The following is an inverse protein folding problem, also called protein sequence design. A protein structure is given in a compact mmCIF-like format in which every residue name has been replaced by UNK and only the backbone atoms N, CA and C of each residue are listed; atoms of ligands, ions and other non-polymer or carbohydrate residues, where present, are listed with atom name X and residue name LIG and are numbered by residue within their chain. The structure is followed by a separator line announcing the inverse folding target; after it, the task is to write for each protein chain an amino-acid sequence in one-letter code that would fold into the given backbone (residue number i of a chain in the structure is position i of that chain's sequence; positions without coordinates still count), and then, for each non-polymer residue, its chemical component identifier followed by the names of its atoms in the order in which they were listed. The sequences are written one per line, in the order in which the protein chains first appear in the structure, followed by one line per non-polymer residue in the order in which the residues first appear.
data_IF_311196181777
#
_entry.id   IF_311196181777
#
_cell.length_a   1.000
_cell.length_b   1.000
_cell.length_c   1.000
_cell.angle_alpha   90.00
_cell.angle_beta   90.00
_cell.angle_gamma   90.00
#
_symmetry.space_group_name_H-M   'P 1'
#
loop_
_entity.id
_entity.type
_entity.pdbx_description
1 polymer ?
#
# COMPACT_ATOMS: atom_id res chain seq x y z
N UNK A 1 14.61 11.09 17.02
CA UNK A 1 14.43 12.50 16.98
C UNK A 1 13.26 12.94 15.64
N UNK A 2 12.21 13.37 16.10
CA UNK A 2 12.18 13.85 14.99
C UNK A 2 12.12 14.87 14.49
N UNK A 3 12.52 15.01 13.14
CA UNK A 3 12.56 16.49 12.62
C UNK A 3 11.82 18.12 12.70
N UNK A 4 12.46 18.84 13.39
CA UNK A 4 11.84 20.13 13.39
C UNK A 4 10.42 20.21 12.32
N UNK A 5 10.37 19.37 11.43
CA UNK A 5 9.55 20.31 10.45
C UNK A 5 8.24 18.80 10.55
N UNK A 6 8.36 18.02 11.34
CA UNK A 6 7.06 16.77 11.35
C UNK A 6 7.32 16.21 10.30
N UNK A 7 8.31 15.93 9.30
CA UNK A 7 8.59 14.90 8.20
C UNK A 7 9.05 13.53 8.99
N UNK A 8 8.86 12.25 8.51
CA UNK A 8 9.01 11.66 8.72
C UNK A 8 10.58 11.10 8.82
N UNK A 9 11.40 10.42 9.41
CA UNK A 9 12.79 10.42 8.84
C UNK A 9 13.66 10.18 7.49
N UNK A 10 12.30 9.16 7.07
CA UNK A 10 12.70 8.33 5.46
C UNK A 10 12.38 9.56 4.55
N UNK A 11 11.08 10.45 4.82
CA UNK A 11 10.73 11.49 4.38
C UNK A 11 11.73 12.12 3.60
N UNK A 12 12.04 12.64 5.10
CA UNK A 12 13.27 13.98 5.46
C UNK A 12 14.36 13.50 4.70
N UNK A 13 14.98 12.36 4.40
CA UNK A 13 16.09 11.98 3.99
C UNK A 13 15.61 11.57 2.41
N UNK A 14 14.61 11.49 1.56
CA UNK A 14 14.75 11.43 0.29
C UNK A 14 14.60 13.04 0.09
N UNK A 15 13.83 13.72 0.34
CA UNK A 15 13.83 15.01 0.60
C UNK A 15 15.30 15.99 0.47
N UNK A 16 16.27 15.31 1.01
CA UNK A 16 17.60 15.76 1.38
C UNK A 16 18.41 15.84 0.32
N UNK A 17 17.90 14.24 -0.03
CA UNK A 17 19.06 13.60 -1.18
C UNK A 17 18.34 14.11 -2.40
N UNK A 18 16.72 14.80 -2.90
CA UNK A 18 16.98 15.42 -4.19
C UNK A 18 17.15 16.92 -4.09
N UNK A 19 17.07 17.67 -3.05
CA UNK A 19 18.00 18.95 -2.89
C UNK A 19 19.40 18.75 -3.25
N UNK A 20 19.90 18.10 -2.34
CA UNK A 20 21.64 17.67 -2.88
C UNK A 20 22.04 17.47 -4.77
N UNK A 21 20.86 16.36 -5.10
CA UNK A 21 21.13 16.23 -6.35
C UNK A 21 20.97 17.50 -7.37
N UNK A 22 19.78 18.47 -7.04
CA UNK A 22 19.40 19.66 -7.65
C UNK A 22 20.51 20.83 -7.58
N UNK A 23 21.39 20.87 -5.96
CA UNK A 23 22.27 22.00 -5.71
C UNK A 23 23.74 21.71 -6.63
N UNK A 24 24.18 20.34 -6.70
CA UNK A 24 25.06 19.35 -7.77
C UNK A 24 25.00 19.57 -8.94
N UNK A 25 24.11 19.47 -9.67
CA UNK A 25 23.34 19.71 -11.08
C UNK A 25 23.75 21.25 -11.05
N UNK A 26 23.02 22.51 -10.55
CA UNK A 26 23.06 23.66 -10.28
C UNK A 26 24.64 24.32 -10.27
N UNK A 27 25.62 24.20 -9.59
CA UNK A 27 26.99 24.14 -9.66
C UNK A 27 27.89 23.95 -10.85
N UNK A 28 27.45 23.15 -11.47
CA UNK A 28 28.43 22.00 -12.62
C UNK A 28 27.41 23.04 -13.84
N UNK A 29 26.33 23.12 -14.11
CA UNK A 29 25.37 23.53 -15.46
C UNK A 29 25.18 25.35 -14.94
N UNK A 30 24.82 25.53 -16.18
CA UNK A 30 24.22 26.90 -16.29
C UNK A 30 22.69 26.67 -16.34
N UNK A 31 21.97 26.37 -15.48
CA UNK A 31 20.59 26.05 -14.94
C UNK A 31 19.78 27.40 -14.77
N UNK A 32 18.88 27.50 -15.42
CA UNK A 32 18.00 28.85 -15.34
C UNK A 32 16.62 28.55 -14.80
N UNK A 33 16.14 27.41 -15.01
CA UNK A 33 14.75 26.91 -14.59
C UNK A 33 14.63 25.45 -13.78
N UNK A 34 14.34 25.81 -12.78
CA UNK A 34 13.79 23.92 -12.10
C UNK A 34 12.49 23.85 -12.41
N UNK A 35 12.02 22.91 -12.85
CA UNK A 35 10.57 22.13 -12.80
C UNK A 35 10.65 20.69 -12.48
N UNK A 36 9.83 21.22 -10.89
CA UNK A 36 9.63 19.96 -10.30
C UNK A 36 8.00 19.28 -10.37
N UNK A 37 8.15 18.42 -10.87
CA UNK A 37 6.62 17.35 -10.52
C UNK A 37 6.37 16.93 -9.38
N UNK A 38 5.38 17.87 -8.94
CA UNK A 38 5.07 17.36 -7.39
C UNK A 38 3.93 16.62 -8.17
N UNK A 39 4.02 15.35 -7.50
CA UNK A 39 2.43 15.01 -7.60
C UNK A 39 1.57 14.49 -6.07
N UNK A 40 0.67 15.60 -6.16
CA UNK A 40 0.21 16.01 -4.89
C UNK A 40 -0.95 14.98 -4.76
N UNK A 41 -0.60 13.66 -4.69
CA UNK A 41 -1.24 12.43 -3.88
C UNK A 41 -0.75 11.98 -2.48
N UNK A 42 -1.12 12.82 -1.44
CA UNK A 42 -0.80 12.92 -0.19
C UNK A 42 -2.42 12.05 0.30
N UNK A 43 -2.24 10.53 0.37
CA UNK A 43 -3.19 9.63 0.07
C UNK A 43 -3.69 9.71 1.85
N UNK A 44 -2.78 9.77 2.46
CA UNK A 44 -3.52 10.41 4.24
C UNK A 44 -4.19 11.91 4.63
N UNK A 45 -3.45 12.55 3.87
CA UNK A 45 -4.13 14.21 3.90
C UNK A 45 -5.17 13.89 3.75
N UNK A 46 -5.79 13.21 2.11
CA UNK A 46 -7.11 13.00 1.34
C UNK A 46 -7.86 12.35 2.94
N UNK A 47 -7.48 11.41 3.26
CA UNK A 47 -8.59 10.25 4.14
C UNK A 47 -8.62 11.46 5.15
N UNK A 48 -7.40 12.04 5.50
CA UNK A 48 -7.47 13.06 6.64
C UNK A 48 -6.80 14.57 6.59
N UNK A 49 -7.54 15.59 6.45
CA UNK A 49 -6.98 16.55 6.14
C UNK A 49 -6.31 17.40 7.46
N UNK A 50 -6.71 16.86 8.73
CA UNK A 50 -6.05 17.45 9.60
C UNK A 50 -5.15 16.76 10.37
N UNK A 51 -4.37 15.59 9.48
CA UNK A 51 -3.17 14.58 9.46
C UNK A 51 -1.81 15.35 9.80
N UNK A 52 -1.10 15.61 10.74
CA UNK A 52 0.16 16.43 10.48
C UNK A 52 1.27 15.79 11.68
N UNK A 53 2.06 15.69 11.40
CA UNK A 53 3.99 15.20 12.14
C UNK A 53 3.26 13.47 12.52
N UNK A 54 3.36 13.13 13.60
CA UNK A 54 2.90 11.80 14.29
C UNK A 54 2.14 11.28 13.38
N UNK A 55 1.11 11.80 13.32
CA UNK A 55 0.43 11.22 12.48
C UNK A 55 -0.05 10.73 11.57
N UNK A 56 1.35 11.23 10.38
CA UNK A 56 1.37 10.18 9.32
C UNK A 56 1.87 8.95 9.50
N UNK A 57 2.67 8.48 10.83
CA UNK A 57 3.28 7.60 11.16
C UNK A 57 2.88 6.25 12.01
N UNK A 58 1.21 7.19 12.44
CA UNK A 58 0.04 5.92 13.06
C UNK A 58 -1.33 5.98 11.63
N UNK A 59 -0.51 5.52 10.30
CA UNK A 59 -1.22 4.89 9.37
C UNK A 59 -1.90 3.60 9.85
N UNK A 60 -3.05 3.12 9.24
CA UNK A 60 -3.59 1.93 9.25
C UNK A 60 -2.22 0.52 9.53
N UNK A 61 -1.74 0.91 8.97
CA UNK A 61 -0.10 -0.30 8.81
C UNK A 61 0.50 -0.14 10.39
N UNK A 62 -0.14 1.16 11.58
CA UNK A 62 0.56 1.13 12.33
C UNK A 62 0.47 -0.13 13.33
N UNK A 63 1.76 -0.27 13.86
CA UNK A 63 1.05 -1.62 15.27
C UNK A 63 1.46 -3.42 14.85
N UNK A 64 1.36 -2.93 13.21
CA UNK A 64 1.95 -4.84 12.72
C UNK A 64 3.33 -5.09 12.44
N UNK A 65 3.80 -5.70 12.81
CA UNK A 65 5.24 -6.13 12.51
C UNK A 65 5.75 -6.06 11.22
N UNK A 66 4.76 -6.11 10.00
CA UNK A 66 4.89 -6.27 8.91
C UNK A 66 3.46 -6.48 7.85
N UNK A 67 3.88 -5.85 6.46
CA UNK A 67 2.68 -5.67 6.02
C UNK A 67 1.89 -7.18 5.43
N UNK A 68 2.11 -8.11 5.84
CA UNK A 68 1.72 -9.33 5.85
C UNK A 68 0.76 -9.53 7.22
N UNK A 69 1.49 -9.42 8.14
CA UNK A 69 0.46 -9.27 9.02
C UNK A 69 -0.57 -8.50 9.49
N UNK A 70 -0.73 -7.10 8.92
CA UNK A 70 -1.70 -6.45 8.62
C UNK A 70 -2.77 -6.64 7.45
N UNK A 71 -2.18 -7.32 6.40
CA UNK A 71 -3.05 -8.12 5.53
C UNK A 71 -4.09 -9.20 5.99
N UNK A 72 -3.08 -9.71 6.98
CA UNK A 72 -3.92 -11.08 7.43
C UNK A 72 -4.98 -10.67 8.63
N UNK A 73 -4.55 -9.45 9.08
CA UNK A 73 -5.52 -8.99 10.05
C UNK A 73 -6.88 -8.36 9.74
N UNK A 74 -6.43 -7.47 8.32
CA UNK A 74 -7.58 -7.02 7.48
C UNK A 74 -8.22 -7.76 7.04
N UNK A 75 -8.30 -9.35 6.59
CA UNK A 75 -9.10 -9.72 5.62
C UNK A 75 -9.51 -10.95 6.91
N UNK A 76 -9.31 -10.61 8.32
CA UNK A 76 -9.60 -11.81 9.72
C UNK A 76 -8.96 -13.16 9.38
N UNK A 77 -7.90 -13.21 9.20
CA UNK A 77 -7.08 -14.39 8.75
C UNK A 77 -7.98 -15.04 8.24
N UNK A 78 -8.77 -15.13 7.05
CA UNK A 78 -9.43 -16.16 6.18
C UNK A 78 -9.52 -15.62 4.71
N UNK A 79 -9.38 -16.80 3.93
CA UNK A 79 -9.68 -17.15 2.63
C UNK A 79 -10.48 -15.81 2.13
N UNK A 80 -10.32 -15.06 1.43
CA UNK A 80 -10.96 -14.11 0.59
C UNK A 80 -12.16 -14.41 -0.60
N UNK A 81 -11.92 -15.55 -1.28
CA UNK A 81 -12.56 -16.23 -2.20
C UNK A 81 -13.91 -16.59 -1.52
N UNK A 82 -14.45 -16.01 -2.11
CA UNK A 82 -16.60 -16.03 -1.86
C UNK A 82 -16.57 -17.30 -1.72
N UNK A 83 -16.24 -18.21 -2.99
CA UNK A 83 -16.84 -19.90 -3.66
C UNK A 83 -15.85 -20.72 -2.44
N UNK A 84 -15.23 -20.15 -1.77
CA UNK A 84 -13.97 -21.00 -1.13
C UNK A 84 -14.41 -22.10 0.11
N UNK A 85 -14.81 -23.40 0.10
CA UNK A 85 -15.00 -24.42 1.12
C UNK A 85 -14.50 -24.37 2.08
N UNK A 86 -13.43 -23.81 1.99
CA UNK A 86 -12.49 -23.99 3.17
C UNK A 86 -11.94 -22.79 3.57
N UNK A 87 -12.52 -21.67 3.82
CA UNK A 87 -12.31 -19.90 4.26
C UNK A 87 -11.91 -20.00 5.75
N UNK A 88 -12.48 -21.35 6.50
CA UNK A 88 -11.93 -20.87 7.71
C UNK A 88 -11.19 -22.25 8.21
N UNK A 89 -11.09 -23.11 7.50
CA UNK A 89 -10.13 -24.67 7.72
C UNK A 89 -9.32 -24.35 7.37
N UNK A 90 -8.35 -23.85 6.59
CA UNK A 90 -6.63 -23.34 6.31
C UNK A 90 -6.14 -22.68 6.94
N UNK A 91 -5.60 -23.73 7.35
CA UNK A 91 -4.29 -22.99 8.53
C UNK A 91 -3.05 -22.30 7.84
N UNK A 92 -3.03 -22.18 6.73
CA UNK A 92 -1.82 -21.91 6.03
C UNK A 92 -2.46 -20.65 4.88
N UNK A 93 -2.16 -19.84 5.08
CA UNK A 93 -2.78 -18.23 4.78
C UNK A 93 -1.00 -17.85 3.86
N UNK A 94 -2.04 -17.70 2.32
CA UNK A 94 -0.94 -17.09 1.51
C UNK A 94 -1.50 -15.28 1.27
N UNK A 95 -0.08 -14.31 1.00
CA UNK A 95 -0.29 -13.11 0.58
C UNK A 95 -0.72 -13.13 -1.25
N UNK A 96 -1.90 -12.41 -1.81
CA UNK A 96 -1.78 -12.82 -3.34
C UNK A 96 -1.95 -11.48 -4.01
N UNK A 97 -1.11 -11.46 -4.83
CA UNK A 97 -1.38 -9.63 -5.98
C UNK A 97 -2.35 -9.51 -6.65
N UNK A 98 -3.39 -8.63 -6.09
CA UNK A 98 -4.20 -8.79 -7.11
C UNK A 98 -4.35 -8.40 -8.59
N UNK A 99 -3.73 -7.76 -8.62
CA UNK A 99 -2.83 -7.28 -10.38
C UNK A 99 -1.93 -8.24 -10.93
N UNK A 100 -1.76 -9.12 -10.57
CA UNK A 100 -0.64 -10.00 -10.94
C UNK A 100 -0.64 -10.48 -12.51
N UNK A 101 -2.06 -10.80 -12.58
CA UNK A 101 -2.14 -10.73 -14.07
C UNK A 101 -1.96 -9.73 -15.26
N UNK A 102 -1.92 -8.38 -14.63
CA UNK A 102 -1.93 -7.37 -15.38
C UNK A 102 -0.36 -6.55 -15.03
N UNK A 103 0.68 -7.68 -14.76
CA UNK A 103 2.17 -7.40 -14.10
C UNK A 103 2.12 -6.54 -12.76
N UNK A 104 1.18 -6.50 -12.02
CA UNK A 104 1.26 -5.08 -11.30
C UNK A 104 1.55 -5.78 -10.00
N UNK A 105 2.84 -5.55 -9.81
CA UNK A 105 3.45 -6.33 -8.08
C UNK A 105 3.26 -5.26 -6.87
N UNK A 106 2.74 -4.16 -7.30
CA UNK A 106 2.98 -3.58 -5.56
C UNK A 106 2.25 -3.96 -4.58
N UNK A 107 3.14 -3.33 -3.90
CA UNK A 107 2.95 -4.32 -2.48
C UNK A 107 2.10 -3.30 -1.65
N UNK A 108 0.73 -2.42 -2.22
CA UNK A 108 0.20 -1.41 -1.77
C UNK A 108 -1.14 -2.44 -1.36
N UNK A 109 -1.64 -2.09 0.10
CA UNK A 109 -2.67 -3.00 0.41
C UNK A 109 -4.14 -3.19 -0.76
N UNK A 110 -4.03 -2.18 -0.85
CA UNK A 110 -5.19 -2.73 -2.08
C UNK A 110 -5.39 -3.78 -3.03
N UNK A 111 -3.54 -3.68 -3.26
CA UNK A 111 -3.54 -5.15 -4.54
C UNK A 111 -3.42 -5.95 -3.83
N UNK A 112 -3.50 -6.46 -2.10
CA UNK A 112 -3.24 -7.69 -1.76
C UNK A 112 -4.75 -8.35 -1.16
N UNK A 113 -4.76 -9.41 -1.24
CA UNK A 113 -5.74 -10.34 -0.62
C UNK A 113 -4.91 -11.72 -0.44
N UNK A 114 -5.69 -12.03 1.22
CA UNK A 114 -5.48 -13.35 1.71
C UNK A 114 -6.05 -14.40 1.10
N UNK A 115 -5.57 -15.38 0.85
CA UNK A 115 -5.90 -16.95 -0.01
C UNK A 115 -5.55 -18.10 0.55
N UNK A 116 -6.50 -18.92 0.72
CA UNK A 116 -5.88 -20.45 1.02
C UNK A 116 -4.82 -21.09 0.31
N UNK A 117 -4.07 -22.20 0.23
CA UNK A 117 -3.31 -22.55 -0.49
C UNK A 117 -4.62 -23.60 -1.52
N UNK A 118 -5.42 -23.81 -0.99
CA UNK A 118 -6.66 -24.78 -2.34
C UNK A 118 -7.30 -23.23 -3.34
N UNK A 119 -6.90 -22.03 -3.07
CA UNK A 119 -7.36 -20.97 -3.94
C UNK A 119 -6.01 -20.53 -4.22
N UNK A 120 -4.90 -20.39 -4.00
CA UNK A 120 -3.79 -19.58 -4.42
C UNK A 120 -2.93 -21.01 -5.30
N UNK A 121 -3.65 -21.29 -6.53
CA UNK A 121 -3.04 -22.56 -7.14
C UNK A 121 -2.70 -21.58 -8.39
N UNK A 122 -1.56 -22.03 -9.54
CA UNK A 122 -1.48 -21.88 -10.88
C UNK A 122 -2.16 -22.12 -11.76
N UNK A 123 -3.34 -22.66 -11.84
CA UNK A 123 -4.99 -22.64 -12.27
C UNK A 123 -5.65 -21.97 -12.10
N UNK A 124 -5.43 -21.06 -10.70
CA UNK A 124 -6.55 -19.78 -10.62
C UNK A 124 -5.88 -18.68 -11.33
N UNK A 125 -4.61 -18.71 -11.78
CA UNK A 125 -3.87 -17.47 -12.09
C UNK A 125 -3.98 -16.81 -13.82
N UNK A 126 -4.45 -18.51 -14.36
CA UNK A 126 -4.74 -18.48 -15.90
C UNK A 126 -5.79 -17.96 -16.30
N UNK A 127 -5.82 -17.34 -17.38
CA UNK A 127 -6.88 -17.07 -17.97
C UNK A 127 -8.28 -17.45 -17.94
N UNK A 128 -9.72 -17.44 -17.38
CA UNK A 128 -10.36 -17.55 -16.81
C UNK A 128 -9.96 -18.76 -15.71
N UNK A 129 -9.21 -18.58 -14.63
CA UNK A 129 -8.92 -18.54 -13.68
C UNK A 129 -9.65 -17.48 -13.21
N UNK A 130 -10.65 -17.80 -11.61
CA UNK A 130 -10.61 -17.09 -10.81
C UNK A 130 -10.27 -15.44 -10.37
N UNK A 131 -8.68 -15.91 -10.12
CA UNK A 131 -7.46 -14.39 -9.92
C UNK A 131 -7.42 -13.62 -11.29
N UNK A 132 -7.86 -14.09 -12.54
CA UNK A 132 -7.36 -12.95 -13.52
C UNK A 132 -8.77 -12.45 -13.86
N UNK A 133 -8.05 -11.32 -13.49
CA UNK A 133 -9.25 -10.05 -14.11
C UNK A 133 -9.96 -9.79 -12.55
N UNK A 134 -9.14 -10.39 -11.17
CA UNK A 134 -9.95 -10.02 -10.26
C UNK A 134 -10.23 -8.15 -10.20
N UNK A 135 -11.09 -7.47 -9.24
CA UNK A 135 -10.78 -6.13 -9.73
C UNK A 135 -9.93 -6.08 -7.96
N UNK A 136 -9.50 -4.33 -7.86
CA UNK A 136 -8.48 -3.95 -7.22
C UNK A 136 -9.88 -3.99 -5.89
N UNK A 137 -9.23 -3.75 -4.83
CA UNK A 137 -9.97 -3.91 -3.51
C UNK A 137 -10.12 -2.44 -3.56
N UNK A 138 -11.26 -1.57 -3.61
CA UNK A 138 -11.58 -0.20 -3.08
C UNK A 138 -11.36 -0.71 -1.21
N UNK A 139 -10.68 -0.07 -0.78
CA UNK A 139 -10.79 0.04 0.99
C UNK A 139 -12.02 0.36 1.43
N UNK A 140 -13.44 -0.26 1.26
CA UNK A 140 -14.46 -0.30 1.96
C UNK A 140 -14.70 0.43 3.40
N UNK A 141 -13.08 -0.14 3.94
CA UNK A 141 -13.45 -0.03 5.74
C UNK A 141 -13.50 1.76 5.96
N UNK A 142 -13.73 2.57 4.83
CA UNK A 142 -13.47 4.18 5.59
C UNK A 142 -15.51 4.48 5.51
N UNK A 143 -16.04 3.79 4.77
CA UNK A 143 -17.80 4.14 4.24
C UNK A 143 -18.73 3.78 5.68
N UNK A 144 -18.02 2.60 6.40
CA UNK A 144 -18.89 2.19 7.41
C UNK A 144 -18.58 2.74 8.75
N UNK A 145 -17.50 3.94 9.05
CA UNK A 145 -17.04 4.27 10.13
C UNK A 145 -18.04 5.70 9.77
N UNK A 146 -18.60 6.06 9.34
CA UNK A 146 -19.13 7.67 9.00
C UNK A 146 -21.23 7.13 9.40
N UNK A 147 -21.60 6.00 9.92
CA UNK A 147 -22.57 5.87 10.07
C UNK A 147 -23.31 4.92 11.09
N UNK A 148 -22.41 5.47 12.23
CA UNK A 148 -22.49 4.97 13.93
C UNK A 148 -22.44 6.47 14.75
#
# INVERSE_FOLDING_TARGET
MASKDGLAPSIQHKLDSHIRLVNILTSILPVTEIIVEVASFDIQAIKNPSISGVGYQQGSQAGFWNLREYILHRDGHKCQNSNCKNRTKEKILQIHHIGYWKKDRSDRPSNLITLCTKCHTPKNHKNKGFLYGWPLRVNSNHLNQRLL
#
